data_IF_777235856573
#
_entry.id   IF_777235856573
#
_cell.length_a   1.000
_cell.length_b   1.000
_cell.length_c   1.000
_cell.angle_alpha   90.00
_cell.angle_beta   90.00
_cell.angle_gamma   90.00
#
_symmetry.space_group_name_H-M   'P 1'
#
loop_
_entity.id
_entity.type
_entity.pdbx_description
1 polymer ?
#
# COMPACT_ATOMS: atom_id res chain seq x y z
N UNK A 1 -6.82 16.00 -9.26
CA UNK A 1 -5.43 15.22 -8.62
C UNK A 1 -4.22 15.22 -9.05
N UNK A 2 -3.56 15.51 -8.41
CA UNK A 2 -1.59 15.24 -9.17
C UNK A 2 -1.17 14.27 -8.89
N UNK A 3 -0.46 13.49 -9.85
CA UNK A 3 0.23 12.01 -9.32
C UNK A 3 1.38 12.03 -8.42
N UNK A 4 1.79 11.61 -7.21
CA UNK A 4 2.83 12.24 -6.67
C UNK A 4 3.58 11.23 -6.62
N UNK A 5 3.52 10.00 -7.19
CA UNK A 5 4.08 8.93 -7.65
C UNK A 5 3.12 7.12 -6.83
N UNK A 6 4.26 6.01 -7.29
CA UNK A 6 3.84 5.07 -7.01
C UNK A 6 3.92 4.67 -5.51
N UNK A 7 3.23 3.76 -4.49
CA UNK A 7 4.04 3.31 -3.66
C UNK A 7 3.85 2.00 -3.41
N UNK A 8 4.24 0.92 -3.13
CA UNK A 8 4.79 -0.38 -2.87
C UNK A 8 5.04 -0.75 -1.42
N UNK A 9 4.48 -1.76 -1.19
CA UNK A 9 4.60 -2.04 0.79
C UNK A 9 4.35 -4.07 0.28
N UNK A 10 5.61 -4.50 0.97
CA UNK A 10 5.39 -5.87 1.11
C UNK A 10 5.33 -6.72 2.93
N UNK A 11 4.96 -7.76 2.75
CA UNK A 11 4.45 -8.54 4.05
C UNK A 11 4.74 -9.80 3.71
N UNK A 12 5.76 -10.57 4.68
CA UNK A 12 5.66 -11.93 4.97
C UNK A 12 3.53 -12.47 5.13
N UNK A 13 3.44 -12.97 4.24
CA UNK A 13 1.91 -13.77 4.36
C UNK A 13 2.13 -15.33 5.12
N UNK A 14 1.42 -15.22 6.45
CA UNK A 14 1.87 -16.59 7.18
C UNK A 14 0.51 -17.09 7.21
N UNK A 15 -1.02 -16.96 6.55
CA UNK A 15 -2.24 -17.85 6.11
C UNK A 15 -2.99 -17.60 7.44
N UNK A 16 -2.06 -16.83 8.92
CA UNK A 16 -3.73 -16.76 9.72
C UNK A 16 -3.54 -15.76 10.04
N UNK A 17 -3.07 -14.58 9.21
CA UNK A 17 -2.76 -13.13 9.57
C UNK A 17 -3.35 -12.35 8.47
N UNK A 18 -4.04 -12.79 7.64
CA UNK A 18 -4.26 -11.47 6.63
C UNK A 18 -4.72 -10.68 6.30
N UNK A 19 -5.69 -10.73 7.25
CA UNK A 19 -6.19 -9.02 7.50
C UNK A 19 -5.14 -8.28 8.01
N UNK A 20 -4.83 -8.87 9.31
CA UNK A 20 -3.39 -7.76 10.38
C UNK A 20 -2.86 -7.53 9.25
N UNK A 21 -1.75 -8.24 7.99
CA UNK A 21 -0.96 -8.26 7.49
C UNK A 21 -1.07 -7.06 6.30
N UNK A 22 -2.51 -6.69 5.37
CA UNK A 22 -3.34 -6.05 5.05
C UNK A 22 -3.24 -4.78 5.45
N UNK A 23 -4.05 -4.95 6.96
CA UNK A 23 -3.79 -3.58 7.20
C UNK A 23 -2.69 -3.07 7.56
N UNK A 24 -1.39 -3.91 7.73
CA UNK A 24 -0.67 -3.34 7.83
C UNK A 24 0.16 -2.71 6.69
N UNK A 25 0.21 -3.40 5.67
CA UNK A 25 0.66 -3.26 4.34
C UNK A 25 -0.10 -1.81 3.44
N UNK A 26 -1.25 -1.34 3.96
CA UNK A 26 -2.05 -0.48 3.80
C UNK A 26 -1.57 0.59 4.71
N UNK A 27 -1.52 0.88 5.32
CA UNK A 27 -0.39 1.60 6.88
C UNK A 27 0.48 1.78 6.00
N UNK A 28 1.53 1.07 5.84
CA UNK A 28 2.62 1.67 5.26
C UNK A 28 2.97 1.91 4.04
N UNK A 29 1.34 1.98 2.79
CA UNK A 29 1.92 2.62 1.68
C UNK A 29 1.31 4.30 1.95
N UNK A 30 0.26 4.27 2.87
CA UNK A 30 -0.09 5.68 3.23
C UNK A 30 0.15 6.22 4.16
N UNK A 31 1.68 5.84 4.94
CA UNK A 31 2.82 6.77 5.33
C UNK A 31 3.57 6.35 4.48
N UNK A 32 4.10 5.81 3.32
CA UNK A 32 5.02 6.12 1.83
C UNK A 32 4.28 7.59 1.30
N UNK A 33 2.98 7.39 0.97
CA UNK A 33 2.36 8.37 0.11
C UNK A 33 2.66 9.56 0.68
N UNK A 34 2.52 9.79 2.06
CA UNK A 34 2.43 11.02 2.97
C UNK A 34 3.49 11.83 2.81
N UNK A 35 4.91 11.08 3.36
CA UNK A 35 6.42 11.15 2.72
C UNK A 35 6.16 11.97 1.08
N UNK A 36 5.60 11.88 0.19
CA UNK A 36 5.32 12.24 -1.18
C UNK A 36 4.79 12.97 -1.11
N UNK A 37 3.78 13.97 0.20
CA UNK A 37 3.13 14.84 -0.22
C UNK A 37 1.96 14.71 -0.78
N UNK A 38 1.34 13.43 -0.95
CA UNK A 38 -0.47 13.40 -1.71
C UNK A 38 -0.90 13.08 0.23
N UNK A 39 -2.27 13.75 -0.60
CA UNK A 39 -3.56 13.62 0.41
C UNK A 39 -4.26 12.42 0.24
N UNK A 40 -3.88 11.63 -0.93
CA UNK A 40 -4.73 10.74 -1.46
C UNK A 40 -4.02 9.33 -1.87
N UNK A 41 -4.34 7.84 -1.62
CA UNK A 41 -3.58 6.90 -2.32
C UNK A 41 -4.81 6.17 -2.42
N UNK A 42 -4.77 5.61 -3.68
CA UNK A 42 -5.02 4.62 -4.32
C UNK A 42 -4.31 3.64 -4.61
N UNK A 43 -4.84 2.54 -3.70
CA UNK A 43 -4.28 1.11 -3.21
C UNK A 43 -5.02 -0.24 -4.43
N UNK A 44 -4.27 -0.65 -4.77
CA UNK A 44 -4.66 -1.76 -5.60
C UNK A 44 -4.77 -2.99 -4.73
N UNK A 45 -5.25 -3.81 -5.11
CA UNK A 45 -5.58 -5.23 -4.54
C UNK A 45 -4.70 -6.23 -3.90
N UNK A 46 -4.06 -6.21 -2.99
CA UNK A 46 -3.27 -6.71 -2.50
C UNK A 46 -2.81 -8.39 -3.16
N UNK A 47 -1.77 -8.42 -3.59
CA UNK A 47 -1.76 -9.99 -4.94
C UNK A 47 -0.93 -10.64 -3.91
N UNK A 48 -0.89 -12.13 -3.48
CA UNK A 48 -0.33 -13.10 -3.18
C UNK A 48 0.76 -13.99 -3.82
N UNK A 49 2.06 -13.80 -3.91
CA UNK A 49 3.07 -13.98 -4.43
C UNK A 49 3.56 -15.30 -3.13
N UNK A 50 3.19 -16.38 -3.16
CA UNK A 50 4.20 -17.32 -2.57
C UNK A 50 3.78 -16.96 -1.00
N UNK A 51 5.31 -16.59 -0.79
CA UNK A 51 5.26 -16.82 0.84
C UNK A 51 5.07 -15.33 1.30
N UNK A 52 4.28 -13.87 0.28
CA UNK A 52 4.23 -12.52 0.56
C UNK A 52 3.77 -12.45 -0.09
N UNK A 53 2.66 -11.11 1.18
CA UNK A 53 1.85 -10.30 0.14
C UNK A 53 2.32 -9.23 -0.29
N UNK A 54 1.43 -8.59 -1.16
CA UNK A 54 2.45 -7.16 -1.80
C UNK A 54 1.23 -6.71 -2.49
N UNK A 55 1.17 -5.16 -2.08
CA UNK A 55 -0.37 -4.05 -2.20
C UNK A 55 1.03 -3.24 -3.10
N UNK A 56 0.31 -2.62 -3.83
CA UNK A 56 0.78 -1.97 -5.26
C UNK A 56 -0.03 -0.62 -5.19
N UNK A 57 0.21 0.65 -4.98
CA UNK A 57 -0.80 1.98 -5.37
C UNK A 57 -0.53 3.30 -6.16
N UNK A 58 -1.22 3.89 -6.11
CA UNK A 58 -0.58 5.43 -6.61
C UNK A 58 -1.12 6.49 -5.46
N UNK A 59 -0.08 7.48 -5.15
CA UNK A 59 -0.26 8.55 -4.40
C UNK A 59 -0.52 9.75 -5.42
N UNK A 60 -1.64 10.32 -5.02
CA UNK A 60 -2.17 11.49 -5.29
C UNK A 60 -1.97 13.09 -4.33
N UNK A 61 -2.37 14.03 -4.73
CA UNK A 61 -2.33 15.49 -4.00
C UNK A 61 -3.73 16.15 -5.18
N UNK A 62 -4.63 15.56 -4.14
CA UNK A 62 -5.96 16.63 -4.51
C UNK A 62 -5.55 18.39 -3.75
N UNK A 63 -6.31 19.11 -4.39
CA UNK A 63 -6.66 20.41 -3.93
C UNK A 63 -7.28 20.40 -3.23
#
# INVERSE_FOLDING_TARGET
CIEKGNVYSEAPYYGVFTDTTTEKLENLAKESAFRLGASYVVLDKPVEKGRTITMQGKAYTCP
#
